data_IF_249575291722
#
_entry.id   IF_249575291722
#
_cell.length_a   1.000
_cell.length_b   1.000
_cell.length_c   1.000
_cell.angle_alpha   90.00
_cell.angle_beta   90.00
_cell.angle_gamma   90.00
#
_symmetry.space_group_name_H-M   'P 1'
#
loop_
_entity.id
_entity.type
_entity.pdbx_description
1 polymer ?
#
# COMPACT_ATOMS: atom_id res chain seq x y z
N UNK A 1 -8.53 -14.28 9.85
CA UNK A 1 -8.74 -14.53 8.68
C UNK A 1 -7.98 -15.71 8.17
N UNK A 2 -8.57 -16.56 6.53
CA UNK A 2 -7.70 -17.34 5.99
C UNK A 2 -7.92 -16.81 4.44
N UNK A 3 -6.08 -16.62 4.44
CA UNK A 3 -5.62 -16.23 2.97
C UNK A 3 -6.37 -17.54 1.94
N UNK A 4 -7.13 -16.61 0.68
CA UNK A 4 -7.89 -17.68 -0.33
C UNK A 4 -7.06 -17.62 -1.23
N UNK A 5 -7.59 -17.80 -2.74
CA UNK A 5 -7.29 -17.08 -4.35
C UNK A 5 -6.53 -15.85 -4.22
N UNK A 6 -5.89 -15.74 -5.33
CA UNK A 6 -4.96 -15.23 -5.88
C UNK A 6 -6.18 -13.80 -6.80
N UNK A 7 -6.36 -12.65 -6.53
CA UNK A 7 -7.20 -11.65 -7.16
C UNK A 7 -5.93 -10.98 -8.21
N UNK A 8 -6.27 -9.87 -9.13
CA UNK A 8 -5.68 -9.41 -10.22
C UNK A 8 -6.91 -8.44 -10.30
N UNK A 9 -5.84 -7.15 -10.87
CA UNK A 9 -6.61 -5.28 -11.17
C UNK A 9 -7.50 -4.91 -9.87
N UNK A 10 -6.65 -4.50 -9.14
CA UNK A 10 -7.28 -4.48 -8.04
C UNK A 10 -6.28 -2.78 -7.65
N UNK A 11 -7.16 -1.73 -7.22
CA UNK A 11 -6.33 -0.72 -6.80
C UNK A 11 -7.11 -0.69 -5.02
N UNK A 12 -7.13 0.21 -4.03
CA UNK A 12 -7.83 1.28 -2.89
C UNK A 12 -7.82 2.39 -3.37
N UNK A 13 -8.62 3.12 -2.84
CA UNK A 13 -9.11 4.45 -2.66
C UNK A 13 -9.83 5.28 -1.66
N UNK A 14 -9.27 5.97 -1.11
CA UNK A 14 -8.94 6.67 0.13
C UNK A 14 -8.16 8.40 -0.11
N UNK A 15 -8.73 8.99 0.82
CA UNK A 15 -7.75 10.57 0.85
C UNK A 15 -6.70 10.16 2.21
N UNK A 16 -5.36 10.79 2.43
CA UNK A 16 -4.44 10.59 3.05
C UNK A 16 -5.07 10.18 4.59
N UNK A 17 -5.53 11.17 5.01
CA UNK A 17 -6.21 10.98 6.39
C UNK A 17 -6.80 10.26 7.30
N UNK A 18 -8.04 9.77 6.30
CA UNK A 18 -9.13 8.54 6.52
C UNK A 18 -8.17 7.44 6.48
N UNK A 19 -7.05 6.74 5.61
CA UNK A 19 -6.55 6.16 5.10
C UNK A 19 -5.25 5.66 6.54
N UNK A 20 -5.09 6.78 7.01
CA UNK A 20 -4.10 6.70 8.07
C UNK A 20 -4.72 6.32 9.33
N UNK A 21 -5.80 7.28 9.44
CA UNK A 21 -6.78 7.14 10.65
C UNK A 21 -7.17 5.33 10.80
N UNK A 22 -7.36 4.90 9.69
CA UNK A 22 -7.97 3.49 9.50
C UNK A 22 -7.07 1.84 9.96
N UNK A 23 -5.98 2.89 10.49
CA UNK A 23 -4.49 2.01 10.39
C UNK A 23 -5.25 0.87 12.08
N UNK A 24 -5.77 0.16 12.16
CA UNK A 24 -6.16 -0.65 13.57
C UNK A 24 -5.03 -1.05 14.30
N UNK A 25 -4.02 -2.02 13.49
CA UNK A 25 -2.85 -2.78 14.52
C UNK A 25 -1.48 -2.61 13.00
N UNK A 26 -0.58 -2.73 13.67
CA UNK A 26 0.74 -2.78 12.97
C UNK A 26 1.38 -3.34 14.01
N UNK A 27 2.25 -4.71 13.16
CA UNK A 27 3.32 -5.85 14.02
C UNK A 27 4.42 -5.27 14.37
N UNK A 28 4.85 -5.88 15.17
CA UNK A 28 6.20 -5.54 16.22
C UNK A 28 7.73 -5.51 15.23
N UNK A 29 8.63 -5.05 15.86
CA UNK A 29 10.06 -5.13 14.78
C UNK A 29 10.67 -6.25 14.30
N UNK A 30 10.13 -7.16 15.00
CA UNK A 30 10.47 -8.86 14.46
C UNK A 30 9.40 -8.65 12.60
N UNK A 31 8.48 -8.00 12.44
CA UNK A 31 7.89 -8.06 11.33
C UNK A 31 8.15 -6.81 10.29
N UNK A 32 8.80 -6.25 10.62
CA UNK A 32 10.08 -5.27 10.03
C UNK A 32 10.37 -5.12 9.04
N UNK A 33 10.24 -4.89 7.46
CA UNK A 33 11.18 -5.01 6.56
C UNK A 33 11.55 -3.88 5.82
N UNK A 34 12.78 -3.58 5.21
CA UNK A 34 13.27 -2.77 5.11
C UNK A 34 13.61 -2.97 3.26
N UNK A 35 13.15 -2.50 2.27
CA UNK A 35 12.74 -2.65 0.87
C UNK A 35 13.50 -1.36 0.20
N UNK A 36 13.81 -1.60 -1.05
CA UNK A 36 14.08 -0.18 -1.62
C UNK A 36 13.96 -0.52 -3.04
N UNK A 37 14.24 0.82 -4.06
CA UNK A 37 14.44 0.46 -5.25
C UNK A 37 14.88 1.95 -5.93
N UNK A 38 15.60 1.41 -7.19
CA UNK A 38 16.89 2.58 -7.77
C UNK A 38 15.77 3.40 -8.85
N UNK A 39 15.06 3.50 -9.05
CA UNK A 39 13.98 4.32 -10.09
C UNK A 39 12.63 4.10 -9.15
N UNK A 40 12.59 4.95 -8.25
CA UNK A 40 11.36 5.53 -7.50
C UNK A 40 11.22 6.69 -7.99
N UNK A 41 9.89 6.79 -8.77
CA UNK A 41 9.71 7.94 -9.60
C UNK A 41 8.57 8.65 -9.10
N UNK A 42 8.56 10.18 -9.09
CA UNK A 42 7.64 11.06 -8.92
C UNK A 42 7.24 11.33 -10.19
N UNK A 43 6.06 11.99 -10.36
CA UNK A 43 4.95 12.36 -11.26
C UNK A 43 5.85 13.25 -12.08
N UNK A 44 5.23 14.51 -11.52
CA UNK A 44 5.07 15.85 -11.93
C UNK A 44 6.23 17.11 -11.29
N UNK A 45 7.30 17.60 -11.30
CA UNK A 45 8.58 17.51 -12.42
C UNK A 45 8.84 15.94 -11.82
N UNK A 46 9.09 15.65 -13.54
CA UNK A 46 9.43 13.71 -13.40
C UNK A 46 10.88 13.95 -12.94
N UNK A 47 11.27 12.99 -11.89
CA UNK A 47 12.05 12.43 -11.18
C UNK A 47 12.47 11.26 -11.05
N UNK A 48 13.44 10.68 -10.61
CA UNK A 48 13.86 9.51 -10.50
C UNK A 48 14.98 9.26 -9.15
N UNK A 49 14.92 7.96 -8.57
CA UNK A 49 15.99 8.58 -7.73
C UNK A 49 15.76 6.66 -6.89
N UNK A 50 17.27 6.54 -6.13
CA UNK A 50 17.41 5.52 -5.67
C UNK A 50 16.82 5.81 -3.71
N UNK A 51 15.81 5.12 -3.54
CA UNK A 51 15.14 5.13 -1.96
C UNK A 51 15.14 3.69 -1.25
N UNK A 52 14.39 3.91 0.16
CA UNK A 52 14.44 2.40 0.88
C UNK A 52 13.22 3.03 1.48
N UNK A 53 12.07 2.11 1.31
CA UNK A 53 11.03 1.89 2.47
C UNK A 53 10.97 0.78 3.42
N UNK A 54 10.82 1.32 4.87
CA UNK A 54 10.29 0.09 5.54
C UNK A 54 9.33 0.40 6.10
N UNK A 55 9.07 -0.81 5.93
CA UNK A 55 7.51 -1.13 6.94
C UNK A 55 7.42 -2.45 7.54
N UNK A 56 6.45 -2.20 8.46
CA UNK A 56 5.78 -3.72 9.31
C UNK A 56 4.17 -3.92 8.43
N UNK A 57 3.72 -5.57 8.70
CA UNK A 57 2.62 -5.60 7.97
C UNK A 57 1.57 -5.28 8.97
N UNK A 58 0.60 -4.42 8.72
CA UNK A 58 -0.17 -3.47 8.90
C UNK A 58 -2.04 -3.79 8.33
N UNK A 59 -2.91 -3.90 9.43
CA UNK A 59 -4.31 -4.05 8.80
C UNK A 59 -4.74 -2.25 8.93
N UNK A 60 -5.49 -2.34 7.87
CA UNK A 60 -6.17 -0.63 7.84
C UNK A 60 -7.86 -1.64 7.59
N UNK A 61 -9.16 -0.61 8.45
CA UNK A 61 -9.86 -1.09 8.29
C UNK A 61 -11.17 -0.37 7.52
N UNK A 62 -11.85 -0.72 6.50
CA UNK A 62 -12.70 0.31 5.83
C UNK A 62 -12.03 0.88 4.55
N UNK A 63 -10.54 0.03 4.00
CA UNK A 63 -10.40 0.86 2.89
C UNK A 63 -11.67 0.70 1.85
N UNK A 64 -11.47 1.32 0.82
CA UNK A 64 -12.64 1.05 -0.25
C UNK A 64 -11.49 0.32 -1.37
N UNK A 65 -11.32 -0.42 -2.18
CA UNK A 65 -11.20 -1.62 -2.59
C UNK A 65 -11.83 -2.03 -3.86
N UNK A 66 -11.42 -1.47 -4.99
CA UNK A 66 -11.88 -1.49 -5.85
C UNK A 66 -11.39 -2.04 -7.41
N UNK A 67 -12.36 -2.71 -8.46
CA UNK A 67 -11.72 -3.79 -9.35
C UNK A 67 -11.17 -2.68 -10.83
N UNK A 68 -10.04 -2.56 -11.08
CA UNK A 68 -9.62 -1.61 -12.01
C UNK A 68 -9.81 -1.94 -13.65
N UNK A 69 -9.85 -3.03 -13.55
CA UNK A 69 -10.38 -3.97 -15.23
C UNK A 69 -12.08 -3.23 -15.03
N UNK A 70 -13.24 -3.05 -14.11
CA UNK A 70 -14.60 -2.76 -14.45
C UNK A 70 -14.42 -1.29 -15.39
N UNK A 71 -15.40 -1.62 -16.70
CA UNK A 71 -15.42 -0.49 -17.46
C UNK A 71 -16.83 0.07 -17.00
N UNK A 72 -17.21 1.34 -16.59
CA UNK A 72 -17.97 2.61 -16.81
C UNK A 72 -18.88 2.24 -17.28
#
# INVERSE_FOLDING_TARGET
GKITGMINDVAYQSNTQEFWNSCAAVCDESDYRLGGAFNDGKGQPGQSNAVSHGSATTRFNGVNVINTARKI
#
